data_IF_538936775699
#
_entry.id   IF_538936775699
#
_cell.length_a   1.000
_cell.length_b   1.000
_cell.length_c   1.000
_cell.angle_alpha   90.00
_cell.angle_beta   90.00
_cell.angle_gamma   90.00
#
_symmetry.space_group_name_H-M   'P 1'
#
loop_
_entity.id
_entity.type
_entity.pdbx_description
1 polymer ?
#
# COMPACT_ATOMS: atom_id res chain seq x y z
N UNK A 1 4.73 9.18 -13.45
CA UNK A 1 4.52 9.86 -15.00
C UNK A 1 4.05 8.46 -15.97
N UNK A 2 4.71 7.53 -15.91
CA UNK A 2 4.30 6.42 -16.86
C UNK A 2 3.26 6.12 -17.17
N UNK A 3 2.39 5.95 -15.96
CA UNK A 3 1.08 6.02 -15.71
C UNK A 3 -0.07 6.81 -16.20
N UNK A 4 0.29 7.79 -16.00
CA UNK A 4 -0.16 8.61 -16.38
C UNK A 4 -0.23 8.67 -18.07
N UNK A 5 0.78 8.38 -19.21
CA UNK A 5 1.13 8.20 -20.40
C UNK A 5 0.31 6.86 -20.45
N UNK A 6 0.00 5.85 -19.86
CA UNK A 6 -0.96 4.53 -20.13
C UNK A 6 -1.79 4.70 -20.39
N UNK A 7 -2.68 5.66 -19.32
CA UNK A 7 -3.88 5.93 -18.87
C UNK A 7 -3.82 6.87 -20.07
N UNK A 8 -3.46 8.02 -20.65
CA UNK A 8 -3.93 9.20 -22.01
C UNK A 8 -4.02 7.85 -23.02
N UNK A 9 -2.69 6.65 -23.17
CA UNK A 9 -3.46 6.10 -24.46
C UNK A 9 -4.35 5.31 -24.22
N UNK A 10 -4.55 4.28 -23.58
CA UNK A 10 -5.72 3.92 -23.02
C UNK A 10 -6.88 3.88 -23.26
N UNK A 11 -7.02 5.51 -23.03
CA UNK A 11 -8.46 6.18 -22.71
C UNK A 11 -9.38 5.37 -20.82
N UNK A 12 -10.01 5.99 -21.00
CA UNK A 12 -10.82 5.64 -19.51
C UNK A 12 -10.93 4.50 -19.31
N UNK A 13 -12.18 3.51 -20.42
CA UNK A 13 -12.33 2.12 -20.39
C UNK A 13 -11.30 1.21 -20.27
N UNK A 14 -9.77 1.03 -21.04
CA UNK A 14 -9.07 0.61 -21.12
C UNK A 14 -8.23 0.35 -20.04
N UNK A 15 -8.00 1.76 -19.61
CA UNK A 15 -6.87 2.21 -18.11
C UNK A 15 -7.59 1.67 -17.00
N UNK A 16 -8.87 1.54 -17.07
CA UNK A 16 -10.39 1.00 -15.96
C UNK A 16 -9.81 -0.52 -15.99
N UNK A 17 -10.03 -1.23 -17.01
CA UNK A 17 -10.03 -2.55 -16.72
C UNK A 17 -8.56 -2.84 -16.56
N UNK A 18 -7.83 -2.79 -16.90
CA UNK A 18 -5.82 -2.40 -16.57
C UNK A 18 -6.36 -2.52 -15.19
N UNK A 19 -6.71 -1.11 -14.22
CA UNK A 19 -6.48 -0.89 -12.73
C UNK A 19 -7.25 -2.04 -12.04
N UNK A 20 -8.39 -2.47 -12.73
CA UNK A 20 -9.22 -3.36 -11.72
C UNK A 20 -8.73 -5.19 -12.03
N UNK A 21 -7.67 -5.15 -13.29
CA UNK A 21 -7.17 -6.04 -12.88
C UNK A 21 -6.06 -5.97 -11.89
N UNK A 22 -5.06 -5.20 -12.20
CA UNK A 22 -3.96 -5.01 -10.75
C UNK A 22 -4.40 -4.84 -9.33
N UNK A 23 -5.80 -4.26 -9.24
CA UNK A 23 -6.38 -4.27 -7.92
C UNK A 23 -6.94 -5.38 -7.39
N UNK A 24 -7.43 -6.21 -8.53
CA UNK A 24 -8.21 -7.78 -8.24
C UNK A 24 -6.55 -8.71 -7.48
N UNK A 25 -5.93 -8.90 -8.50
CA UNK A 25 -4.63 -9.33 -8.59
C UNK A 25 -4.00 -8.88 -7.14
N UNK A 26 -3.67 -7.77 -6.40
CA UNK A 26 -3.17 -6.89 -5.20
C UNK A 26 -4.19 -7.34 -3.77
N UNK A 27 -5.23 -7.94 -4.21
CA UNK A 27 -6.06 -8.29 -3.41
C UNK A 27 -5.56 -9.64 -2.73
N UNK A 28 -5.43 -10.17 -3.26
CA UNK A 28 -4.48 -11.73 -2.99
C UNK A 28 -3.36 -11.64 -2.95
N UNK A 29 -2.25 -10.31 -3.05
CA UNK A 29 -0.84 -10.16 -3.15
C UNK A 29 -0.85 -10.87 -1.35
N UNK A 30 -1.30 -10.13 -0.48
CA UNK A 30 -1.16 -10.48 0.65
C UNK A 30 -0.90 -11.96 1.16
N UNK A 31 -1.94 -12.74 0.58
CA UNK A 31 -2.05 -14.28 0.52
C UNK A 31 -0.76 -14.95 0.03
N UNK A 32 -0.43 -14.45 -0.90
CA UNK A 32 1.11 -15.32 -1.54
C UNK A 32 2.24 -15.27 -0.55
N UNK A 33 2.50 -13.94 0.10
CA UNK A 33 3.68 -13.46 1.37
C UNK A 33 2.95 -14.57 2.47
N UNK A 34 2.04 -15.13 2.82
CA UNK A 34 2.17 -15.87 4.35
C UNK A 34 1.72 -14.75 5.25
N UNK A 35 2.27 -13.52 5.03
CA UNK A 35 2.94 -12.79 6.42
C UNK A 35 4.00 -12.74 7.11
N UNK A 36 4.88 -13.15 6.04
CA UNK A 36 6.39 -13.98 6.41
C UNK A 36 7.39 -12.77 6.68
N UNK A 37 7.06 -12.00 5.74
CA UNK A 37 8.52 -11.04 5.43
C UNK A 37 8.85 -10.54 6.83
N UNK A 38 8.01 -9.65 7.84
CA UNK A 38 8.53 -9.09 9.07
C UNK A 38 9.10 -10.28 9.79
N UNK A 39 8.44 -11.41 9.77
CA UNK A 39 8.93 -12.29 10.87
C UNK A 39 10.42 -13.22 10.16
N UNK A 40 10.40 -13.33 9.22
CA UNK A 40 11.71 -14.23 8.44
C UNK A 40 12.86 -13.13 8.47
N UNK A 41 12.99 -11.97 8.50
CA UNK A 41 13.69 -10.84 8.84
C UNK A 41 13.93 -10.63 10.19
N UNK A 42 13.08 -10.94 11.12
CA UNK A 42 13.53 -10.94 12.18
C UNK A 42 13.91 -12.59 12.95
N UNK A 43 13.35 -13.29 12.41
CA UNK A 43 14.57 -14.64 12.76
C UNK A 43 16.06 -14.71 12.48
N UNK A 44 16.13 -14.38 10.73
CA UNK A 44 17.50 -14.23 10.31
C UNK A 44 18.04 -13.07 11.61
N UNK A 45 18.05 -12.32 12.01
CA UNK A 45 18.52 -11.45 12.93
C UNK A 45 18.85 -11.54 13.99
N UNK A 46 18.16 -12.56 14.96
CA UNK A 46 17.71 -12.94 16.08
C UNK A 46 18.61 -14.48 16.36
N UNK A 47 18.27 -15.21 15.45
CA UNK A 47 18.84 -16.76 14.94
C UNK A 47 19.58 -17.09 13.92
N UNK A 48 21.02 -16.36 14.02
CA UNK A 48 21.56 -16.44 12.27
C UNK A 48 21.91 -18.11 12.35
N UNK A 49 22.41 -18.86 13.11
CA UNK A 49 22.31 -20.33 13.15
C UNK A 49 21.21 -20.91 12.26
N UNK A 50 20.08 -20.84 12.33
CA UNK A 50 19.02 -21.63 11.29
C UNK A 50 19.06 -20.71 9.81
N UNK A 51 20.08 -19.80 9.30
CA UNK A 51 19.24 -19.22 8.76
C UNK A 51 19.57 -20.17 7.20
N UNK A 52 19.58 -21.42 7.35
CA UNK A 52 19.98 -21.50 6.27
C UNK A 52 18.17 -22.64 5.99
N UNK A 53 17.83 -23.38 7.24
CA UNK A 53 16.79 -23.55 7.14
C UNK A 53 15.21 -22.49 7.33
N UNK A 54 16.00 -21.34 7.86
CA UNK A 54 14.74 -19.92 7.59
C UNK A 54 14.18 -20.10 6.28
N UNK A 55 15.46 -19.47 5.56
CA UNK A 55 15.39 -19.24 4.10
C UNK A 55 15.12 -20.02 3.32
N UNK A 56 15.54 -21.41 3.53
CA UNK A 56 15.02 -22.63 2.45
C UNK A 56 13.27 -22.80 3.17
N UNK A 57 13.14 -23.00 4.20
CA UNK A 57 11.64 -23.08 4.03
C UNK A 57 10.63 -22.12 3.94
N UNK A 58 11.07 -20.45 3.74
CA UNK A 58 10.44 -19.51 3.58
C UNK A 58 10.27 -19.82 2.17
N UNK A 59 11.50 -19.78 0.90
CA UNK A 59 11.36 -19.60 -0.52
C UNK A 59 10.23 -21.18 -0.77
N UNK A 60 10.22 -22.41 -0.26
CA UNK A 60 9.03 -23.32 -0.25
C UNK A 60 7.64 -22.70 0.32
N UNK A 61 7.17 -22.08 1.30
CA UNK A 61 6.32 -21.29 1.40
C UNK A 61 5.84 -20.42 0.74
N UNK A 62 6.63 -19.47 0.12
CA UNK A 62 6.47 -18.66 -0.72
C UNK A 62 5.70 -18.84 -1.94
N UNK A 63 6.74 -19.84 -2.12
CA UNK A 63 6.62 -20.76 -4.12
C UNK A 63 5.09 -21.13 -3.94
N UNK A 64 4.63 -22.44 -2.64
CA UNK A 64 3.56 -22.89 -2.54
C UNK A 64 2.50 -21.51 -2.08
N UNK A 65 2.82 -20.76 -1.51
CA UNK A 65 2.08 -19.59 -1.16
C UNK A 65 1.39 -18.77 -2.70
N UNK A 66 2.56 -18.57 -3.55
CA UNK A 66 2.32 -18.25 -5.07
C UNK A 66 1.92 -18.69 -5.70
N UNK A 67 1.84 -20.15 -5.73
CA UNK A 67 0.84 -21.21 -6.39
C UNK A 67 -0.48 -20.83 -6.01
N UNK A 68 -0.73 -21.01 -4.88
CA UNK A 68 -2.20 -21.01 -4.11
C UNK A 68 -2.94 -19.80 -4.40
N UNK A 69 -2.32 -18.69 -4.25
CA UNK A 69 -2.99 -17.21 -4.53
C UNK A 69 -3.00 -17.43 -6.42
N UNK A 70 -2.23 -17.49 -7.01
CA UNK A 70 -2.42 -17.43 -8.54
C UNK A 70 -3.57 -18.63 -8.85
N UNK A 71 -3.95 -19.53 -7.98
CA UNK A 71 -4.89 -20.58 -8.16
C UNK A 71 -6.43 -19.85 -7.77
N UNK A 72 -6.21 -19.48 -6.56
CA UNK A 72 -7.18 -18.71 -6.21
C UNK A 72 -7.40 -17.82 -7.16
N UNK A 73 -7.03 -16.51 -7.85
CA UNK A 73 -7.11 -15.41 -8.64
C UNK A 73 -7.85 -16.08 -9.67
N UNK A 74 -7.62 -16.78 -10.14
CA UNK A 74 -8.10 -17.72 -11.55
C UNK A 74 -9.54 -18.24 -10.99
N UNK A 75 -9.66 -19.02 -10.20
CA UNK A 75 -11.05 -19.44 -9.38
C UNK A 75 -12.02 -18.06 -9.49
N UNK A 76 -11.39 -17.19 -8.87
CA UNK A 76 -12.43 -15.89 -8.42
C UNK A 76 -12.31 -15.20 -9.49
N UNK A 77 -11.62 -14.73 -10.79
CA UNK A 77 -12.29 -13.75 -11.51
C UNK A 77 -13.02 -14.91 -12.07
N UNK A 78 -13.53 -15.98 -12.57
CA UNK A 78 -13.88 -16.71 -13.18
C UNK A 78 -15.63 -16.70 -12.96
N UNK A 79 -15.48 -16.31 -11.21
CA UNK A 79 -16.98 -16.24 -10.87
C UNK A 79 -17.29 -14.40 -10.44
N UNK A 80 -16.45 -14.31 -10.52
CA UNK A 80 -16.36 -12.47 -10.72
C UNK A 80 -16.91 -11.98 -12.28
N UNK A 81 -16.05 -12.31 -13.11
CA UNK A 81 -16.21 -11.91 -14.19
C UNK A 81 -16.75 -12.72 -15.49
N UNK A 82 -17.84 -13.80 -15.51
CA UNK A 82 -17.61 -15.28 -16.07
C UNK A 82 -18.00 -14.69 -17.80
N UNK A 83 -18.69 -13.27 -18.55
CA UNK A 83 -18.41 -13.53 -19.57
C UNK A 83 -17.88 -12.38 -20.06
N UNK A 84 -16.63 -11.71 -19.32
CA UNK A 84 -15.53 -10.71 -19.20
C UNK A 84 -14.18 -12.34 -20.05
N UNK A 85 -13.91 -12.21 -21.30
CA UNK A 85 -12.74 -12.50 -21.15
C UNK A 85 -11.52 -12.06 -21.12
N UNK A 86 -11.48 -10.55 -21.60
CA UNK A 86 -10.47 -9.72 -21.51
C UNK A 86 -9.88 -9.72 -20.34
N UNK A 87 -11.01 -9.22 -18.90
CA UNK A 87 -10.59 -9.13 -17.94
C UNK A 87 -9.79 -10.62 -17.43
N UNK A 88 -10.36 -11.80 -17.79
CA UNK A 88 -9.68 -13.14 -17.19
C UNK A 88 -8.09 -13.29 -17.92
N UNK A 89 -8.04 -12.68 -19.23
CA UNK A 89 -6.59 -12.72 -19.78
C UNK A 89 -5.60 -11.81 -18.73
N UNK A 90 -6.18 -10.75 -18.77
CA UNK A 90 -5.25 -9.73 -17.76
C UNK A 90 -5.06 -10.12 -16.56
N UNK A 91 -5.91 -10.41 -15.87
CA UNK A 91 -5.96 -11.22 -14.33
C UNK A 91 -4.95 -12.06 -14.62
N UNK A 92 -5.41 -13.40 -15.19
CA UNK A 92 -3.83 -14.73 -15.35
C UNK A 92 -2.88 -14.06 -15.78
N UNK A 93 -2.16 -12.87 -16.26
CA UNK A 93 -1.29 -12.50 -16.69
C UNK A 93 -0.61 -11.68 -15.58
N UNK A 94 -1.70 -10.87 -15.40
CA UNK A 94 -1.05 -9.81 -13.46
C UNK A 94 -0.88 -11.17 -12.53
N UNK A 95 -1.43 -11.63 -11.96
CA UNK A 95 -1.98 -12.71 -11.44
C UNK A 95 -0.44 -13.82 -11.62
N UNK A 96 0.26 -14.47 -12.14
CA UNK A 96 1.24 -15.06 -12.45
C UNK A 96 2.46 -14.28 -12.42
N UNK A 97 2.32 -13.00 -11.98
CA UNK A 97 3.07 -12.35 -11.07
C UNK A 97 3.52 -13.06 -9.33
N UNK A 98 2.65 -13.53 -8.68
CA UNK A 98 2.81 -14.39 -7.68
C UNK A 98 3.69 -15.32 -7.64
N UNK A 99 3.71 -16.04 -8.73
CA UNK A 99 4.48 -17.45 -8.91
C UNK A 99 5.77 -17.04 -8.29
N UNK A 100 6.52 -15.92 -8.74
CA UNK A 100 7.97 -15.45 -8.63
C UNK A 100 8.17 -14.69 -7.31
N UNK A 101 6.90 -15.04 -6.22
CA UNK A 101 7.16 -14.55 -4.87
C UNK A 101 8.41 -15.13 -4.47
N UNK A 102 8.70 -16.56 -4.82
CA UNK A 102 9.85 -17.21 -3.94
C UNK A 102 11.26 -16.60 -4.03
N UNK A 103 11.30 -15.58 -4.84
CA UNK A 103 12.52 -14.82 -4.83
C UNK A 103 12.86 -13.48 -3.93
N UNK A 104 11.76 -13.14 -3.39
CA UNK A 104 11.56 -12.48 -2.10
C UNK A 104 12.67 -13.05 -0.82
N UNK A 105 12.76 -13.65 -0.80
CA UNK A 105 13.98 -14.45 0.42
C UNK A 105 14.99 -13.89 0.25
N UNK A 106 15.40 -13.12 -1.27
CA UNK A 106 16.52 -12.24 -1.76
C UNK A 106 16.60 -10.88 -0.93
N UNK A 107 15.32 -10.53 -0.79
CA UNK A 107 14.88 -9.54 0.26
C UNK A 107 14.90 -9.38 1.33
N UNK A 108 14.59 -10.14 1.91
CA UNK A 108 14.51 -10.70 3.31
C UNK A 108 15.60 -10.99 3.65
N UNK A 109 16.64 -11.58 3.09
CA UNK A 109 17.84 -12.01 3.38
C UNK A 109 18.93 -10.22 3.67
N UNK A 110 18.58 -9.47 2.47
CA UNK A 110 19.19 -8.60 2.43
C UNK A 110 18.98 -7.16 3.60
N UNK A 111 17.74 -7.41 3.85
CA UNK A 111 17.20 -6.61 4.54
C UNK A 111 17.79 -7.15 6.07
N UNK A 112 18.03 -8.20 6.13
CA UNK A 112 18.25 -8.87 7.42
C UNK A 112 19.99 -8.05 7.47
N UNK A 113 20.66 -8.27 6.88
CA UNK A 113 21.95 -8.25 6.65
C UNK A 113 22.29 -6.24 6.59
N UNK A 114 21.25 -5.48 6.86
CA UNK A 114 21.22 -4.44 6.31
C UNK A 114 22.14 -3.50 5.08
N UNK A 115 21.97 -4.43 3.97
CA UNK A 115 22.65 -4.19 2.54
C UNK A 115 21.22 -4.21 1.76
N UNK A 116 20.29 -3.49 1.80
CA UNK A 116 18.94 -3.09 1.02
C UNK A 116 19.72 -2.39 -0.67
N UNK A 117 20.56 -1.98 -0.96
CA UNK A 117 21.12 -1.44 -1.78
C UNK A 117 20.87 -2.53 -2.77
N UNK A 118 21.20 -3.78 -2.63
CA UNK A 118 20.77 -4.31 -3.94
C UNK A 118 19.46 -4.97 -4.52
N UNK A 119 18.49 -4.83 -3.41
CA UNK A 119 17.14 -5.24 -3.44
C UNK A 119 16.41 -3.39 -4.68
N UNK A 120 17.09 -2.53 -4.00
CA UNK A 120 16.67 -1.09 -4.33
C UNK A 120 16.98 -1.19 -6.15
N UNK A 121 18.46 -1.29 -6.34
CA UNK A 121 19.19 -1.18 -7.49
C UNK A 121 18.46 -2.06 -8.56
N UNK A 122 18.05 -3.32 -8.01
CA UNK A 122 16.88 -4.46 -8.56
C UNK A 122 15.78 -4.01 -9.05
N UNK A 123 15.16 -3.58 -8.15
CA UNK A 123 13.62 -2.84 -7.84
C UNK A 123 13.48 -1.64 -8.92
N UNK A 124 14.44 -0.80 -8.59
CA UNK A 124 14.61 0.57 -9.49
C UNK A 124 14.92 0.36 -10.54
N UNK A 125 15.90 -0.48 -11.24
CA UNK A 125 16.68 -0.56 -12.27
C UNK A 125 15.43 -1.56 -13.18
N UNK A 126 15.08 -2.32 -12.76
CA UNK A 126 13.40 -3.20 -13.50
C UNK A 126 12.55 -2.16 -14.09
N UNK A 127 12.17 -1.25 -12.65
CA UNK A 127 10.92 -0.44 -13.06
C UNK A 127 11.41 0.53 -14.00
N UNK A 128 12.67 1.31 -14.19
CA UNK A 128 13.34 2.44 -14.86
C UNK A 128 13.25 1.69 -16.60
N UNK A 129 13.69 0.07 -16.57
CA UNK A 129 13.78 -0.53 -17.89
C UNK A 129 12.26 -0.67 -18.41
N UNK A 130 11.42 -1.10 -17.66
CA UNK A 130 10.25 -1.73 -18.42
C UNK A 130 9.61 -0.21 -18.30
N UNK A 131 9.75 1.06 -17.55
CA UNK A 131 9.09 2.49 -17.68
C UNK A 131 9.45 2.37 -19.51
N UNK A 132 10.41 2.68 -19.82
CA UNK A 132 11.12 2.85 -20.84
C UNK A 132 10.63 1.92 -21.93
N UNK A 133 10.52 0.70 -21.81
CA UNK A 133 9.00 -0.35 -22.63
C UNK A 133 7.92 0.01 -22.97
N UNK A 134 7.47 -0.14 -21.88
CA UNK A 134 5.94 0.66 -22.21
C UNK A 134 5.95 1.82 -22.18
N UNK A 135 6.84 3.19 -22.43
CA UNK A 135 6.74 4.43 -23.22
C UNK A 135 6.82 3.78 -25.13
N UNK A 136 8.17 2.40 -25.02
CA UNK A 136 7.91 1.87 -26.35
C UNK A 136 6.48 1.54 -27.29
N UNK A 137 5.88 0.52 -26.14
CA UNK A 137 4.53 0.34 -26.49
C UNK A 137 3.63 0.92 -26.84
N UNK A 138 3.43 2.34 -25.92
CA UNK A 138 2.87 3.47 -26.76
C UNK A 138 2.84 4.13 -27.63
N UNK A 139 4.38 4.21 -28.19
CA UNK A 139 4.74 4.83 -29.62
C UNK A 139 4.62 3.83 -30.71
N UNK A 140 4.68 2.15 -30.34
CA UNK A 140 4.14 1.50 -31.68
C UNK A 140 2.88 1.59 -30.94
N UNK A 141 2.20 2.05 -31.02
CA UNK A 141 0.33 2.03 -30.93
C UNK A 141 -0.20 0.18 -30.05
N UNK A 142 0.59 -0.05 -28.94
CA UNK A 142 0.29 -1.93 -29.01
C UNK A 142 -1.06 -1.69 -28.31
N UNK A 143 -1.67 -3.00 -28.59
CA UNK A 143 -2.99 -3.10 -27.49
C UNK A 143 -2.69 -3.21 -26.02
N UNK A 144 -3.76 -3.07 -25.44
CA UNK A 144 -3.97 -3.19 -23.30
C UNK A 144 -2.90 -4.63 -23.36
N UNK A 145 -3.31 -5.77 -23.76
CA UNK A 145 -2.71 -6.94 -23.18
C UNK A 145 -1.16 -6.85 -23.16
N UNK A 146 -0.35 -6.05 -24.04
CA UNK A 146 1.09 -5.38 -24.12
C UNK A 146 1.76 -5.12 -22.56
N UNK A 147 0.46 -4.30 -22.23
CA UNK A 147 0.91 -3.57 -20.99
C UNK A 147 1.31 -4.26 -19.52
N UNK A 148 0.02 -5.34 -19.61
CA UNK A 148 -0.24 -6.72 -18.87
C UNK A 148 1.45 -7.80 -18.90
N UNK A 149 1.84 -7.94 -20.48
CA UNK A 149 2.77 -8.82 -20.26
C UNK A 149 4.24 -8.36 -19.61
N UNK A 150 3.98 -6.92 -20.18
CA UNK A 150 5.45 -5.65 -19.83
C UNK A 150 5.28 -5.85 -18.19
N UNK A 151 4.26 -5.81 -17.52
CA UNK A 151 4.58 -5.70 -15.90
C UNK A 151 4.76 -7.04 -15.62
N UNK A 152 4.62 -7.87 -15.97
CA UNK A 152 4.58 -9.68 -15.67
C UNK A 152 6.24 -10.08 -16.12
N UNK A 153 6.77 -9.63 -17.19
CA UNK A 153 8.22 -9.83 -17.99
C UNK A 153 8.84 -8.50 -16.50
N UNK A 154 8.62 -7.77 -16.31
CA UNK A 154 9.50 -6.59 -15.14
C UNK A 154 9.47 -7.76 -14.18
N UNK A 155 8.25 -8.49 -13.51
CA UNK A 155 8.24 -8.91 -12.23
C UNK A 155 9.06 -10.38 -12.74
N UNK A 156 9.49 -10.86 -13.84
CA UNK A 156 10.48 -12.25 -14.35
C UNK A 156 11.58 -11.76 -14.06
N UNK A 157 11.82 -10.74 -14.94
CA UNK A 157 13.21 -9.72 -14.34
C UNK A 157 13.85 -9.48 -13.05
N UNK A 158 12.92 -8.88 -12.31
CA UNK A 158 13.21 -8.75 -10.80
C UNK A 158 13.55 -9.72 -10.19
N UNK A 159 12.62 -10.84 -10.43
CA UNK A 159 12.92 -12.30 -9.49
C UNK A 159 14.07 -12.61 -10.22
N UNK A 160 14.46 -13.18 -11.27
CA UNK A 160 15.74 -13.37 -11.91
C UNK A 160 17.04 -12.81 -11.27
N UNK A 161 16.98 -11.44 -11.62
CA UNK A 161 18.02 -10.10 -10.95
C UNK A 161 18.54 -10.77 -9.67
N UNK A 162 17.48 -10.49 -8.57
CA UNK A 162 17.37 -11.14 -7.10
C UNK A 162 17.93 -12.07 -7.10
N UNK A 163 17.52 -13.24 -7.72
CA UNK A 163 17.74 -14.72 -7.54
C UNK A 163 19.26 -14.88 -7.88
N UNK A 164 20.10 -14.03 -9.00
CA UNK A 164 21.17 -13.91 -9.02
C UNK A 164 22.42 -13.06 -7.56
N UNK A 165 21.50 -12.16 -7.63
CA UNK A 165 22.20 -11.17 -6.45
C UNK A 165 22.19 -11.96 -5.34
N UNK A 166 21.40 -12.59 -4.88
CA UNK A 166 21.14 -13.63 -3.76
C UNK A 166 22.44 -14.74 -3.44
N UNK A 167 22.72 -15.26 -5.12
CA UNK A 167 23.42 -16.22 -5.01
C UNK A 167 24.66 -15.71 -5.82
N UNK A 168 24.96 -14.54 -5.38
CA UNK A 168 26.09 -13.97 -5.71
C UNK A 168 26.75 -13.55 -4.31
N UNK A 169 26.15 -12.54 -3.26
CA UNK A 169 26.13 -12.21 -2.19
C UNK A 169 25.38 -12.34 -0.79
N UNK A 170 24.50 -13.90 -1.22
CA UNK A 170 23.66 -14.37 0.04
C UNK A 170 24.81 -15.89 0.47
N UNK A 171 23.87 -16.26 1.05
CA UNK A 171 24.18 -17.56 1.86
C UNK A 171 24.23 -18.58 0.57
N UNK A 172 24.56 -19.95 -0.13
CA UNK A 172 25.17 -21.12 -0.82
C UNK A 172 23.45 -21.54 -1.22
N UNK A 173 22.75 -21.36 -2.09
CA UNK A 173 21.50 -22.31 -2.48
C UNK A 173 21.59 -23.40 -2.18
N UNK A 174 22.98 -24.20 -2.36
CA UNK A 174 22.83 -25.52 -2.30
C UNK A 174 22.86 -25.97 -0.52
N UNK A 175 22.93 -24.97 0.26
CA UNK A 175 22.90 -25.35 1.76
C UNK A 175 21.23 -24.90 2.08
N UNK A 176 20.50 -24.34 1.33
CA UNK A 176 19.50 -24.56 2.06
C UNK A 176 18.39 -25.84 2.39
N UNK A 177 18.08 -25.75 3.38
CA UNK A 177 17.31 -26.70 3.77
C UNK A 177 15.35 -26.22 3.93
N UNK A 178 14.45 -27.31 3.82
CA UNK A 178 13.28 -26.85 4.12
C UNK A 178 13.05 -28.00 5.53
N UNK A 179 12.15 -27.45 5.68
CA UNK A 179 11.67 -27.98 7.39
C UNK A 179 10.17 -28.16 7.71
N UNK A 180 9.60 -29.18 7.58
CA UNK A 180 8.07 -28.96 7.79
C UNK A 180 7.95 -28.26 9.24
N UNK A 181 8.49 -28.96 10.61
CA UNK A 181 9.00 -27.93 11.52
C UNK A 181 9.13 -26.52 11.83
N UNK A 182 10.11 -26.23 10.51
CA UNK A 182 10.03 -24.61 10.55
C UNK A 182 9.00 -24.37 10.03
N UNK A 183 8.64 -24.67 9.29
CA UNK A 183 6.98 -24.03 8.27
C UNK A 183 6.12 -23.87 9.51
N UNK A 184 5.62 -24.80 10.57
CA UNK A 184 4.58 -24.36 11.34
C UNK A 184 5.03 -23.40 12.45
N UNK A 185 6.10 -23.46 12.90
CA UNK A 185 6.53 -21.83 13.51
C UNK A 185 6.44 -21.06 12.97
N UNK A 186 7.39 -20.87 11.55
CA UNK A 186 6.87 -19.45 10.91
C UNK A 186 5.27 -19.26 10.45
N UNK A 187 4.53 -20.20 10.04
CA UNK A 187 3.35 -20.04 9.75
C UNK A 187 2.20 -19.75 11.48
N UNK A 188 2.98 -20.13 12.04
CA UNK A 188 1.66 -20.01 13.55
C UNK A 188 2.59 -18.65 13.68
N UNK A 189 3.56 -17.76 13.44
CA UNK A 189 4.04 -16.55 14.15
C UNK A 189 3.52 -15.37 13.06
N UNK A 190 3.61 -15.97 11.77
CA UNK A 190 3.03 -14.94 10.55
C UNK A 190 1.36 -14.32 10.64
N UNK A 191 0.74 -15.61 10.97
CA UNK A 191 -0.91 -15.56 10.76
C UNK A 191 -0.97 -14.35 10.92
N UNK A 192 -1.20 -13.71 12.20
CA UNK A 192 -1.64 -12.61 12.49
C UNK A 192 -1.13 -11.46 11.55
N UNK A 193 -0.06 -11.51 11.53
CA UNK A 193 0.68 -10.30 10.02
C UNK A 193 -0.11 -10.56 8.62
N UNK A 194 -0.39 -11.79 8.49
CA UNK A 194 -1.49 -12.24 7.13
C UNK A 194 -2.81 -11.23 7.24
N UNK A 195 -3.92 -12.09 8.23
CA UNK A 195 -4.72 -10.83 8.31
C UNK A 195 -4.70 -9.94 8.41
N UNK A 196 -3.96 -9.33 9.12
CA UNK A 196 -3.89 -7.79 8.54
C UNK A 196 -3.22 -7.31 7.78
N UNK A 197 -2.23 -7.93 6.99
CA UNK A 197 -1.90 -7.38 5.76
C UNK A 197 -3.51 -7.34 4.61
N UNK A 198 -4.36 -8.94 4.21
CA UNK A 198 -5.34 -8.87 3.89
C UNK A 198 -6.39 -7.57 4.25
N UNK A 199 -6.62 -7.21 5.44
CA UNK A 199 -7.46 -6.21 5.56
C UNK A 199 -7.34 -4.93 5.37
N UNK A 200 -5.88 -4.44 5.31
CA UNK A 200 -4.83 -3.27 4.80
C UNK A 200 -5.03 -2.97 3.05
N UNK A 201 -5.46 -4.44 2.50
CA UNK A 201 -4.92 -4.76 1.05
C UNK A 201 -6.65 -4.30 0.22
N UNK A 202 -7.90 -4.80 1.44
CA UNK A 202 -9.17 -5.02 1.10
C UNK A 202 -9.37 -3.38 1.32
N UNK A 203 -9.02 -2.93 2.50
CA UNK A 203 -8.86 -1.58 2.58
C UNK A 203 -8.86 -0.25 1.98
N UNK A 204 -7.55 -0.65 1.17
CA UNK A 204 -6.99 0.09 -0.14
C UNK A 204 -7.86 0.27 -1.55
N UNK A 205 -8.41 -1.14 -1.91
CA UNK A 205 -8.00 -1.34 -3.58
C UNK A 205 -9.78 -2.30 -3.46
N UNK A 206 -10.68 -2.33 -2.57
CA UNK A 206 -12.01 -3.11 -2.82
C UNK A 206 -12.87 -1.99 -3.40
N UNK A 207 -12.37 -0.76 -3.79
CA UNK A 207 -13.15 0.30 -3.92
C UNK A 207 -13.34 0.36 -5.65
N UNK A 208 -11.88 -0.29 -6.12
CA UNK A 208 -11.50 -0.05 -7.72
C UNK A 208 -12.62 -1.60 -7.70
N UNK A 209 -12.13 -2.71 -7.10
CA UNK A 209 -13.40 -4.01 -7.17
C UNK A 209 -14.71 -3.95 -7.28
N UNK A 210 -14.80 -2.65 -6.29
CA UNK A 210 -16.73 -2.85 -6.18
C UNK A 210 -17.15 -1.81 -7.33
N UNK A 211 -16.44 -0.85 -7.62
CA UNK A 211 -16.79 0.11 -8.74
C UNK A 211 -16.97 -0.59 -10.26
N UNK A 212 -15.77 -1.54 -10.46
CA UNK A 212 -16.09 -2.15 -11.34
C UNK A 212 -16.80 -3.23 -11.71
N UNK A 213 -17.67 -3.68 -10.38
CA UNK A 213 -18.56 -4.74 -11.10
C UNK A 213 -20.03 -4.16 -10.66
N UNK A 214 -20.09 -3.12 -10.44
CA UNK A 214 -21.64 -2.26 -9.74
C UNK A 214 -21.63 -1.13 -10.66
N UNK A 215 -20.60 -0.72 -11.45
CA UNK A 215 -20.71 0.30 -12.75
C UNK A 215 -20.02 0.42 -13.56
N UNK A 216 -18.89 -0.17 -13.95
CA UNK A 216 -18.08 -0.51 -14.84
C UNK A 216 -16.64 -0.12 -15.16
N UNK A 217 -15.87 -0.47 -15.97
CA UNK A 217 -14.73 -0.49 -16.20
C UNK A 217 -14.10 1.10 -16.57
N UNK A 218 -15.07 2.16 -17.21
CA UNK A 218 -14.61 3.12 -16.98
C UNK A 218 -14.98 4.24 -15.98
N UNK A 219 -15.33 3.69 -15.37
CA UNK A 219 -15.55 4.19 -13.84
C UNK A 219 -14.35 3.78 -12.81
N UNK A 220 -13.86 2.90 -12.99
CA UNK A 220 -12.46 2.04 -12.45
C UNK A 220 -11.59 3.07 -13.41
N UNK A 221 -11.19 3.51 -14.54
CA UNK A 221 -9.94 4.06 -14.90
C UNK A 221 -10.29 5.68 -14.69
N UNK A 222 -11.40 6.20 -14.68
CA UNK A 222 -12.06 8.19 -14.19
C UNK A 222 -11.46 7.94 -12.19
N UNK A 223 -11.91 6.84 -11.96
CA UNK A 223 -11.51 6.94 -10.37
C UNK A 223 -10.23 6.59 -9.69
N UNK A 224 -9.56 5.39 -10.92
CA UNK A 224 -7.92 5.25 -10.57
C UNK A 224 -6.67 6.54 -10.78
N UNK A 225 -7.34 7.60 -12.32
CA UNK A 225 -6.82 8.60 -12.06
C UNK A 225 -6.65 9.52 -11.66
N UNK A 226 -7.85 9.86 -10.61
CA UNK A 226 -7.74 10.72 -9.72
C UNK A 226 -7.19 9.75 -8.72
N UNK A 227 -7.54 8.83 -7.83
CA UNK A 227 -6.66 8.57 -7.06
C UNK A 227 -4.94 8.03 -6.80
N UNK A 228 -4.62 7.87 -8.33
CA UNK A 228 -3.22 7.72 -8.35
C UNK A 228 -2.38 9.10 -8.13
N UNK A 229 -3.07 10.75 -8.41
CA UNK A 229 -2.66 11.71 -7.49
C UNK A 229 -3.12 12.00 -6.65
N UNK A 230 -3.75 11.31 -5.88
CA UNK A 230 -4.07 11.64 -4.34
C UNK A 230 -2.85 10.51 -3.47
N UNK A 231 -2.72 9.45 -4.30
CA UNK A 231 -2.04 8.96 -3.35
C UNK A 231 -0.34 9.08 -3.64
N UNK A 232 0.24 9.86 -4.85
CA UNK A 232 1.25 10.21 -4.50
C UNK A 232 1.78 10.79 -3.62
N UNK A 233 1.28 11.44 -2.35
CA UNK A 233 1.51 12.38 -1.55
C UNK A 233 1.79 11.45 -0.16
N UNK A 234 1.38 10.33 -0.16
CA UNK A 234 1.49 9.53 1.11
C UNK A 234 3.08 8.78 1.27
N UNK A 235 3.84 8.99 0.37
CA UNK A 235 4.98 8.53 0.69
C UNK A 235 6.14 10.01 1.73
N UNK A 236 5.51 11.03 1.41
CA UNK A 236 5.69 12.60 2.22
C UNK A 236 5.32 11.87 3.72
N UNK A 237 4.51 11.45 4.67
CA UNK A 237 4.16 11.06 5.96
C UNK A 237 5.32 9.83 6.02
N UNK A 238 5.47 8.77 5.29
CA UNK A 238 6.26 7.41 5.65
C UNK A 238 7.88 8.13 5.80
N UNK A 239 8.17 9.21 4.94
CA UNK A 239 9.67 9.30 5.16
C UNK A 239 9.72 10.24 6.45
N UNK A 240 8.66 11.23 6.43
CA UNK A 240 9.03 12.15 7.79
C UNK A 240 8.88 11.84 9.15
N UNK A 241 8.08 11.05 8.99
CA UNK A 241 8.00 9.93 10.49
C UNK A 241 8.95 8.76 10.70
N UNK A 242 9.12 8.24 9.75
CA UNK A 242 10.67 7.39 9.73
C UNK A 242 11.86 8.29 10.04
N UNK A 243 11.99 9.48 10.08
CA UNK A 243 13.21 10.24 10.02
C UNK A 243 12.66 10.94 11.35
N UNK A 244 11.73 10.93 11.99
CA UNK A 244 11.72 11.63 13.32
C UNK A 244 11.28 10.72 14.71
N UNK A 245 10.90 9.62 14.19
CA UNK A 245 10.46 8.48 15.50
C UNK A 245 11.41 7.97 16.03
N UNK A 246 12.93 7.87 15.88
CA UNK A 246 13.91 7.24 16.94
C UNK A 246 13.74 8.51 17.62
N UNK A 247 13.97 10.08 17.36
CA UNK A 247 14.11 11.10 18.10
C UNK A 247 12.81 10.71 19.29
N UNK A 248 11.35 10.24 18.87
CA UNK A 248 10.31 10.60 19.63
C UNK A 248 10.65 9.60 20.64
N UNK A 249 11.30 8.10 20.36
CA UNK A 249 11.47 7.00 21.01
C UNK A 249 12.29 7.32 22.21
N UNK A 250 13.41 8.32 21.74
CA UNK A 250 14.19 8.49 22.78
C UNK A 250 14.05 9.09 24.24
N UNK A 251 12.85 10.07 23.48
CA UNK A 251 12.09 10.76 24.52
C UNK A 251 11.27 10.34 25.86
N UNK A 252 10.68 9.23 24.90
CA UNK A 252 9.87 8.55 25.99
C UNK A 252 11.09 7.65 27.24
N UNK A 253 12.11 7.62 26.79
CA UNK A 253 13.47 7.43 28.12
C UNK A 253 13.71 7.84 29.13
N UNK A 254 13.32 9.48 28.77
CA UNK A 254 13.79 10.58 29.57
C UNK A 254 12.93 11.24 30.43
N UNK A 255 11.53 11.41 29.23
CA UNK A 255 10.11 11.98 30.34
C UNK A 255 8.90 11.98 29.48
N UNK A 256 7.98 11.73 30.03
CA UNK A 256 6.83 10.77 29.23
C UNK A 256 6.52 12.52 28.83
N UNK A 257 6.12 13.28 29.61
CA UNK A 257 5.81 15.11 29.02
C UNK A 257 6.46 15.03 27.48
N UNK A 258 8.26 15.00 27.77
CA UNK A 258 8.37 15.08 26.26
C UNK A 258 8.24 14.28 25.37
N UNK A 259 8.10 13.28 25.51
CA UNK A 259 7.51 11.90 24.23
C UNK A 259 6.20 12.76 23.90
N UNK A 260 5.20 12.88 24.51
CA UNK A 260 3.67 13.37 24.14
C UNK A 260 3.87 14.94 23.32
N UNK A 261 4.52 15.63 24.26
CA UNK A 261 4.73 16.67 23.42
C UNK A 261 5.46 16.40 21.98
N UNK A 262 6.53 15.69 21.81
CA UNK A 262 7.15 15.71 20.55
C UNK A 262 5.84 14.65 19.65
N UNK A 263 5.34 13.97 19.77
CA UNK A 263 4.26 13.12 19.34
C UNK A 263 3.37 14.48 18.90
N UNK A 264 2.58 15.03 19.85
CA UNK A 264 1.55 16.36 19.06
C UNK A 264 2.36 17.24 18.42
N UNK A 265 3.27 17.46 18.37
CA UNK A 265 4.25 18.05 17.27
C UNK A 265 4.36 17.43 15.91
N UNK A 266 4.25 16.07 15.95
CA UNK A 266 3.81 15.55 14.94
C UNK A 266 2.53 15.10 14.08
N UNK A 267 1.56 15.31 14.94
CA UNK A 267 0.13 15.03 14.44
C UNK A 267 -0.04 16.90 14.27
N UNK A 268 0.27 17.74 14.50
CA UNK A 268 0.23 19.01 14.28
C UNK A 268 0.97 19.31 12.88
N UNK A 269 2.26 18.67 12.84
CA UNK A 269 3.05 18.61 11.58
C UNK A 269 2.15 18.29 10.41
N UNK A 270 1.83 16.79 10.48
CA UNK A 270 1.40 15.80 9.52
C UNK A 270 -0.39 16.30 9.13
N UNK A 271 -1.29 16.90 9.91
CA UNK A 271 -2.36 17.58 9.88
C UNK A 271 -2.20 19.06 8.92
N UNK A 272 -1.31 19.63 9.38
CA UNK A 272 -1.45 21.12 8.57
C UNK A 272 -0.58 21.19 6.80
N UNK A 273 0.31 20.26 7.16
CA UNK A 273 0.64 19.42 5.94
C UNK A 273 0.22 18.92 4.82
N UNK A 274 -0.91 17.97 5.34
CA UNK A 274 -1.61 17.80 4.77
C UNK A 274 -3.16 18.52 3.92
N UNK A 275 -3.32 19.36 5.10
CA UNK A 275 -4.46 20.36 4.49
C UNK A 275 -3.76 21.44 3.44
N UNK A 276 -2.23 21.68 3.86
CA UNK A 276 -1.48 22.34 2.65
C UNK A 276 -1.33 21.93 1.24
N UNK A 277 -1.50 20.12 1.42
CA UNK A 277 -1.61 19.78 -0.72
C UNK A 277 -3.05 19.58 -0.32
N UNK A 278 -3.59 19.21 0.32
CA UNK A 278 -5.13 19.01 -0.02
C UNK A 278 -5.88 20.49 -0.42
N UNK A 279 -5.79 21.26 0.14
CA UNK A 279 -6.21 22.63 -0.57
C UNK A 279 -6.27 22.84 -1.53
N UNK A 280 -5.06 22.84 -1.94
CA UNK A 280 -4.45 23.69 -3.52
C UNK A 280 -4.86 22.62 -4.36
N UNK A 281 -5.03 21.27 -4.49
CA UNK A 281 -5.03 20.12 -5.05
C UNK A 281 -7.31 20.29 -5.41
N UNK A 282 -7.77 20.24 -4.33
CA UNK A 282 -8.64 20.46 -4.62
C UNK A 282 -9.78 21.91 -5.45
N UNK A 283 -8.47 23.14 -5.53
CA UNK A 283 -8.82 24.05 -6.44
C UNK A 283 -8.36 23.99 -7.98
N UNK A 284 -7.63 22.87 -7.92
CA UNK A 284 -6.57 22.75 -9.27
C UNK A 284 -6.95 21.32 -9.55
N UNK A 285 -7.94 20.70 -9.16
CA UNK A 285 -8.28 19.50 -9.46
C UNK A 285 -8.03 19.25 -10.91
N UNK A 286 -9.54 20.55 -11.56
CA UNK A 286 -9.37 20.42 -13.15
C UNK A 286 -8.31 20.32 -14.01
N UNK A 287 -7.75 21.16 -13.56
CA UNK A 287 -6.73 21.59 -14.58
C UNK A 287 -5.51 20.40 -14.33
N UNK A 288 -5.18 20.18 -12.86
CA UNK A 288 -4.33 19.03 -12.62
C UNK A 288 -4.71 17.38 -13.83
N UNK A 289 -5.70 17.34 -13.72
CA UNK A 289 -6.43 16.18 -14.31
C UNK A 289 -6.35 16.70 -15.92
N UNK A 290 -6.93 17.82 -16.23
CA UNK A 290 -6.80 18.21 -17.63
C UNK A 290 -5.50 17.95 -18.20
N UNK A 291 -3.86 18.58 -17.22
CA UNK A 291 -3.29 18.65 -18.45
C UNK A 291 -2.16 17.34 -17.78
N UNK A 292 -2.67 16.41 -16.89
CA UNK A 292 -2.16 14.78 -16.35
C UNK A 292 -2.59 14.01 -17.80
N UNK A 293 -3.60 13.91 -17.64
CA UNK A 293 -4.47 12.91 -17.87
C UNK A 293 -5.16 12.77 -19.50
N UNK A 294 -5.50 14.78 -19.52
CA UNK A 294 -6.51 15.01 -20.94
C UNK A 294 -8.22 15.42 -20.61
N UNK A 295 -8.50 15.72 -21.57
CA UNK A 295 -10.35 16.10 -21.39
C UNK A 295 -10.80 15.04 -21.22
N UNK A 296 -10.69 14.07 -21.97
CA UNK A 296 -10.93 12.37 -21.53
C UNK A 296 -11.47 11.72 -20.14
N UNK A 297 -10.69 12.88 -19.29
CA UNK A 297 -10.86 11.94 -17.98
C UNK A 297 -11.05 13.61 -16.60
N UNK A 298 -11.76 14.76 -17.36
CA UNK A 298 -12.34 15.37 -16.79
C UNK A 298 -13.31 14.86 -15.56
N UNK A 299 -14.22 14.02 -15.67
CA UNK A 299 -15.22 13.30 -14.44
C UNK A 299 -13.68 12.85 -13.45
N UNK A 300 -12.90 12.82 -13.14
CA UNK A 300 -12.03 12.69 -12.77
C UNK A 300 -11.80 13.98 -11.07
N UNK A 301 -11.90 14.99 -11.82
CA UNK A 301 -11.84 16.16 -11.13
C UNK A 301 -12.42 16.14 -9.89
N UNK A 302 -13.76 16.02 -9.85
CA UNK A 302 -14.85 16.24 -8.83
C UNK A 302 -13.98 14.69 -7.82
N UNK A 303 -13.94 14.04 -8.55
CA UNK A 303 -13.18 12.37 -7.47
C UNK A 303 -12.06 12.87 -6.90
N UNK A 304 -10.69 13.38 -7.51
CA UNK A 304 -9.95 13.78 -7.08
C UNK A 304 -10.13 14.85 -6.04
N UNK A 305 -10.87 16.43 -6.08
CA UNK A 305 -11.27 17.13 -5.12
C UNK A 305 -11.67 16.52 -4.04
N UNK A 306 -12.31 15.49 -4.05
CA UNK A 306 -13.24 14.87 -2.85
C UNK A 306 -11.96 14.06 -2.20
N UNK A 307 -11.16 13.08 -3.15
CA UNK A 307 -10.41 12.01 -2.62
C UNK A 307 -8.91 12.35 -1.88
N UNK A 308 -8.54 13.09 -2.24
CA UNK A 308 -7.02 13.99 -1.29
C UNK A 308 -7.14 14.22 -0.54
N UNK A 309 -8.82 14.69 0.17
CA UNK A 309 -9.22 14.66 1.38
C UNK A 309 -8.68 13.44 2.57
N UNK A 310 -8.67 12.26 2.05
CA UNK A 310 -8.08 11.15 2.32
C UNK A 310 -6.72 11.11 3.15
N UNK A 311 -6.00 11.98 1.87
CA UNK A 311 -4.24 12.20 2.48
C UNK A 311 -4.58 12.90 4.21
N UNK A 312 -5.41 13.53 5.03
CA UNK A 312 -5.11 14.14 6.04
C UNK A 312 -5.57 12.82 7.01
N UNK A 313 -6.07 11.84 6.89
CA UNK A 313 -6.60 10.93 7.88
C UNK A 313 -5.76 9.75 7.39
N UNK A 314 -4.83 9.38 6.13
CA UNK A 314 -3.24 9.29 5.82
C UNK A 314 -2.20 9.30 7.01
N UNK A 315 -1.98 10.61 6.66
CA UNK A 315 -1.03 11.14 7.48
C UNK A 315 -0.97 11.08 8.98
N UNK A 316 -2.23 11.24 9.76
CA UNK A 316 -2.42 11.21 10.62
C UNK A 316 -2.52 9.80 10.82
N UNK A 317 -2.91 8.53 10.34
CA UNK A 317 -2.42 7.32 10.83
C UNK A 317 -1.59 6.95 10.58
N UNK A 318 -0.24 7.21 9.66
CA UNK A 318 0.86 7.11 9.39
C UNK A 318 1.55 7.58 11.05
N UNK A 319 1.44 8.68 11.46
CA UNK A 319 2.07 9.26 13.11
C UNK A 319 1.34 8.36 13.87
N UNK A 320 0.33 8.09 13.66
CA UNK A 320 -0.64 7.26 15.07
C UNK A 320 0.09 6.08 15.19
N UNK A 321 0.47 4.86 13.78
CA UNK A 321 0.59 3.49 13.74
C UNK A 321 2.29 3.57 14.36
N UNK A 322 2.87 4.53 14.50
CA UNK A 322 4.26 4.10 15.28
C UNK A 322 3.93 4.38 16.47
N UNK A 323 3.26 5.01 17.60
CA UNK A 323 2.48 5.00 18.62
C UNK A 323 2.00 3.82 19.06
N UNK A 324 1.36 3.07 18.18
CA UNK A 324 1.09 1.99 18.45
C UNK A 324 1.75 0.68 18.85
N UNK A 325 3.19 0.89 18.04
CA UNK A 325 4.05 0.29 17.79
C UNK A 325 4.97 0.30 19.13
N UNK A 326 5.22 1.35 19.59
CA UNK A 326 5.89 1.97 20.56
C UNK A 326 5.01 1.94 21.89
N UNK A 327 4.44 1.50 22.00
CA UNK A 327 2.98 1.13 23.11
C UNK A 327 2.72 -0.30 23.22
N UNK A 328 3.22 -0.68 22.52
CA UNK A 328 2.64 -2.48 21.82
C UNK A 328 1.49 -3.04 22.11
N UNK A 329 0.86 -1.78 21.30
CA UNK A 329 -0.69 -1.64 21.22
C UNK A 329 -1.16 -1.88 19.35
N UNK A 330 -0.35 -2.82 19.04
CA UNK A 330 -0.46 -3.11 17.17
C UNK A 330 -1.69 -4.16 17.26
N UNK A 331 -2.29 -4.41 17.88
CA UNK A 331 -3.17 -5.09 18.18
C UNK A 331 -4.68 -4.35 18.05
N UNK A 332 -4.50 -3.30 18.53
CA UNK A 332 -5.49 -1.94 18.65
C UNK A 332 -5.55 -1.22 16.81
N UNK A 333 -4.37 -1.88 16.34
CA UNK A 333 -4.09 -1.14 15.18
C UNK A 333 -4.65 -1.78 14.10
N UNK A 334 -4.68 -2.83 14.35
CA UNK A 334 -5.04 -4.40 13.00
C UNK A 334 -6.73 -3.91 13.59
N UNK A 335 -7.05 -3.82 14.77
CA UNK A 335 -8.86 -4.07 14.77
C UNK A 335 -9.40 -2.86 13.98
N UNK A 336 -8.71 -2.19 14.52
CA UNK A 336 -9.29 -0.87 13.58
C UNK A 336 -9.24 -0.81 12.06
N UNK A 337 -8.19 -1.22 11.55
CA UNK A 337 -7.82 -1.43 10.60
C UNK A 337 -9.29 -2.74 9.60
N UNK A 338 -9.71 -3.61 10.71
CA UNK A 338 -10.60 -4.38 9.89
C UNK A 338 -12.10 -3.61 10.44
N UNK A 339 -12.15 -3.12 10.94
CA UNK A 339 -13.45 -2.31 11.29
C UNK A 339 -13.86 -1.50 9.94
N UNK A 340 -12.24 -0.40 9.52
CA UNK A 340 -12.58 0.21 8.85
C UNK A 340 -12.39 -0.28 7.41
N UNK A 341 -12.00 -1.65 7.12
CA UNK A 341 -12.14 -1.88 5.75
C UNK A 341 -13.98 -2.52 5.75
N UNK A 342 -14.29 -3.36 6.91
CA UNK A 342 -16.18 -3.57 6.89
C UNK A 342 -16.52 -2.55 7.03
N UNK A 343 -16.19 -1.18 7.30
CA UNK A 343 -17.44 0.18 7.27
C UNK A 343 -16.97 0.35 5.37
N UNK A 344 -16.28 0.60 5.60
CA UNK A 344 -15.82 0.69 3.42
C UNK A 344 -16.11 -0.10 2.70
N UNK A 345 -16.48 -1.15 2.93
CA UNK A 345 -17.26 -2.58 2.29
C UNK A 345 -18.58 -1.98 2.22
N UNK A 346 -19.61 -1.60 3.33
CA UNK A 346 -20.51 -1.69 3.61
C UNK A 346 -20.98 0.26 3.18
N UNK A 347 -20.27 1.13 3.44
CA UNK A 347 -20.46 2.21 2.92
C UNK A 347 -20.68 2.07 1.21
N UNK A 348 -19.96 1.09 0.39
CA UNK A 348 -19.33 1.31 -0.98
C UNK A 348 -20.57 0.53 -1.54
N UNK A 349 -20.83 -0.30 -0.57
CA UNK A 349 -22.48 -1.30 -1.14
C UNK A 349 -23.64 0.20 -1.48
N UNK A 350 -23.93 1.08 -0.28
CA UNK A 350 -24.55 1.81 -0.22
C UNK A 350 -24.80 2.87 -1.30
N UNK A 351 -23.21 3.53 -1.22
CA UNK A 351 -22.91 4.71 -2.29
C UNK A 351 -22.53 4.57 -3.52
N UNK A 352 -21.87 3.88 -3.69
CA UNK A 352 -21.40 3.48 -5.24
C UNK A 352 -22.80 3.25 -5.83
N UNK A 353 -23.47 2.45 -6.00
CA UNK A 353 -25.02 2.78 -6.85
C UNK A 353 -25.58 3.84 -7.03
N UNK A 354 -25.46 4.90 -5.94
CA UNK A 354 -26.45 6.21 -6.12
C UNK A 354 -25.23 7.00 -6.81
N UNK A 355 -23.61 7.25 -6.56
CA UNK A 355 -22.89 8.11 -6.93
C UNK A 355 -21.66 7.93 -7.69
N UNK A 356 -21.45 6.50 -8.14
CA UNK A 356 -20.87 5.91 -8.82
C UNK A 356 -19.05 6.17 -8.30
N UNK A 357 -18.22 6.78 -9.20
CA UNK A 357 -16.94 6.76 -8.62
C UNK A 357 -16.84 8.29 -7.44
N UNK A 358 -17.57 8.97 -7.28
CA UNK A 358 -17.63 9.90 -6.38
C UNK A 358 -18.17 9.38 -4.91
N UNK A 359 -19.02 8.53 -4.95
CA UNK A 359 -19.55 7.40 -3.91
C UNK A 359 -17.91 6.45 -3.16
N UNK A 360 -17.74 6.23 -4.14
CA UNK A 360 -16.59 5.36 -3.87
C UNK A 360 -15.17 6.41 -3.32
N UNK A 361 -15.12 7.94 -3.78
CA UNK A 361 -14.22 8.53 -3.13
C UNK A 361 -14.44 9.00 -1.54
N UNK A 362 -16.14 9.24 -1.46
CA UNK A 362 -16.89 9.61 -0.42
C UNK A 362 -16.52 8.61 1.06
N UNK A 363 -16.74 7.26 0.51
CA UNK A 363 -16.60 6.19 1.37
C UNK A 363 -15.32 6.35 1.89
N UNK A 364 -14.27 5.97 1.51
CA UNK A 364 -12.80 6.13 1.49
C UNK A 364 -12.57 7.29 2.33
N UNK A 365 -13.03 8.44 2.12
CA UNK A 365 -12.91 9.68 3.38
C UNK A 365 -13.25 9.47 4.59
N UNK A 366 -15.04 8.92 4.53
CA UNK A 366 -15.41 8.26 5.92
C UNK A 366 -14.67 7.21 6.65
N UNK A 367 -14.49 6.25 6.11
CA UNK A 367 -14.32 5.15 6.44
C UNK A 367 -12.38 5.26 7.02
N UNK A 368 -11.50 6.06 6.32
CA UNK A 368 -10.34 6.28 7.05
C UNK A 368 -10.48 7.72 8.27
N UNK A 369 -11.19 8.58 8.14
CA UNK A 369 -11.85 9.23 9.35
C UNK A 369 -12.10 8.48 10.42
N UNK A 370 -12.57 7.36 10.25
CA UNK A 370 -13.43 6.70 11.21
C UNK A 370 -12.31 5.81 11.68
N UNK A 371 -11.41 5.10 10.56
CA UNK A 371 -10.10 4.20 11.46
C UNK A 371 -9.61 4.85 12.11
N UNK A 372 -8.56 6.56 11.66
CA UNK A 372 -7.85 7.35 12.20
C UNK A 372 -8.49 8.12 13.63
N UNK A 373 -9.55 8.83 13.84
CA UNK A 373 -9.77 9.31 14.94
C UNK A 373 -10.64 9.10 15.21
N UNK A 374 -11.85 8.46 15.30
CA UNK A 374 -13.15 8.37 15.74
C UNK A 374 -13.28 7.15 16.58
N UNK A 375 -12.60 6.04 15.86
CA UNK A 375 -11.67 4.10 16.52
C UNK A 375 -11.20 4.65 17.77
N UNK A 376 -10.35 5.89 17.69
CA UNK A 376 -9.78 6.20 19.00
C UNK A 376 -10.36 6.62 20.32
N UNK A 377 -11.47 7.18 20.13
CA UNK A 377 -12.47 7.44 21.08
C UNK A 377 -13.10 5.97 22.01
N UNK A 378 -12.98 5.10 21.13
CA UNK A 378 -13.63 4.46 21.94
C UNK A 378 -12.98 3.25 22.52
N UNK A 379 -11.66 3.12 22.69
CA UNK A 379 -10.86 2.57 23.52
C UNK A 379 -10.05 3.11 24.39
N UNK A 380 -10.03 3.21 25.68
CA UNK A 380 -9.68 3.60 26.98
C UNK A 380 -7.87 4.24 26.58
N UNK A 381 -7.27 3.22 26.52
CA UNK A 381 -5.85 3.68 25.94
C UNK A 381 -5.53 4.17 24.81
N UNK A 382 -6.52 4.22 23.70
CA UNK A 382 -6.50 5.35 22.96
C UNK A 382 -6.94 6.65 22.73
N UNK A 383 -7.48 6.86 23.78
CA UNK A 383 -8.36 8.45 24.05
C UNK A 383 -7.26 9.50 24.11
N UNK A 384 -6.13 9.49 24.51
CA UNK A 384 -5.51 10.29 24.47
C UNK A 384 -4.69 10.73 22.97
N UNK A 385 -4.94 9.78 22.52
CA UNK A 385 -4.23 10.02 20.46
C UNK A 385 -5.27 10.69 20.44
N UNK A 386 -6.69 10.38 20.59
CA UNK A 386 -7.55 10.79 19.83
C UNK A 386 -7.83 12.52 20.17
N UNK A 387 -7.43 12.69 21.42
CA UNK A 387 -7.20 14.43 21.77
C UNK A 387 -6.33 14.77 21.34
N UNK A 388 -5.43 14.48 21.22
CA UNK A 388 -4.17 15.25 20.31
C UNK A 388 -4.18 14.92 18.75
N UNK A 389 -4.99 14.40 18.09
CA UNK A 389 -5.52 14.86 16.94
C UNK A 389 -6.51 15.55 17.06
N UNK A 390 -7.54 15.44 17.79
CA UNK A 390 -8.15 16.73 17.31
C UNK A 390 -7.84 18.26 17.86
N UNK A 391 -7.00 18.40 18.63
CA UNK A 391 -6.25 19.51 19.41
C UNK A 391 -5.21 20.03 17.88
N UNK A 392 -4.70 19.30 17.83
CA UNK A 392 -4.25 19.59 15.94
C UNK A 392 -5.03 20.65 15.36
N UNK A 393 -6.61 20.38 15.27
CA UNK A 393 -7.13 20.66 14.13
C UNK A 393 -7.36 22.29 15.00
N UNK A 394 -7.31 22.93 15.76
CA UNK A 394 -7.11 23.89 16.39
C UNK A 394 -5.49 24.72 16.17
N UNK A 395 -6.14 25.76 15.42
CA UNK A 395 -4.74 26.36 14.50
C UNK A 395 -4.09 27.31 15.33
N UNK A 396 -5.15 27.93 16.29
CA UNK A 396 -4.30 28.99 17.25
C UNK A 396 -3.60 28.04 18.25
N UNK A 397 -3.37 27.21 18.62
CA UNK A 397 -3.05 26.21 19.74
C UNK A 397 -1.56 26.09 19.12
N UNK A 398 -1.59 25.44 17.71
CA UNK A 398 -0.50 24.85 16.48
C UNK A 398 0.28 26.16 16.63
N UNK A 399 -0.29 27.48 16.14
CA UNK A 399 0.93 28.89 16.18
C UNK A 399 1.68 28.74 17.39
N UNK A 400 1.06 28.85 18.36
CA UNK A 400 1.51 28.94 20.12
C UNK A 400 2.57 27.64 20.16
N UNK A 401 2.24 26.68 19.72
CA UNK A 401 3.38 25.71 20.25
C UNK A 401 4.45 25.89 19.06
N UNK A 402 4.35 26.27 18.27
CA UNK A 402 5.57 26.20 16.71
C UNK A 402 6.03 28.08 17.87
N UNK A 403 5.60 28.89 18.12
CA UNK A 403 6.66 29.95 18.80
C UNK A 403 7.11 29.64 19.92
N UNK A 404 7.02 28.77 20.74
CA UNK A 404 7.67 28.28 21.98
C UNK A 404 8.77 27.48 21.44
N UNK A 405 8.55 26.82 20.43
CA UNK A 405 9.32 25.93 19.83
C UNK A 405 10.68 27.16 19.33
N UNK A 406 10.39 27.88 18.56
CA UNK A 406 11.22 28.90 18.33
C UNK A 406 12.37 29.68 19.52
N UNK A 407 11.38 29.99 20.63
CA UNK A 407 12.23 30.86 21.53
C UNK A 407 12.88 29.56 22.62
N UNK A 408 12.70 28.08 22.01
CA UNK A 408 13.79 26.91 22.82
C UNK A 408 14.80 26.84 22.35
N UNK A 409 15.22 26.86 20.87
CA UNK A 409 16.13 27.35 20.16
C UNK A 409 17.02 28.06 19.94
#
# INVERSE_FOLDING_TARGET
LIGVWIARYLGPEQFGLLSFSIAFTWLFGAVSTLGLPEIVVRDLVRKPDTKFETLGTTAALLLLGGVLTYCLILITIFWVRPDDLLAKILVAILGSTMLFKASEIAVYWFESQVISKYTVWVQNGSFLIFAGIKVLLILNGTPLIAFAWATLAEAIVAAVVLSIMFGLNGPSPQQLCVSLRHAQILLKDSWPLLLSSIAVVVYMKVDQIMLGQMVGDEAVGIYSAAVRISEVWYFIPTTIVASVFPAILKARNSSEEQYYKKLQHLFDLMLWLSIGIALPVTFLSESVIKILFGETYLDASPILSIHIWASVFVFLGVASSKWFIAENKQILSFQRTIIGALINVLLNILFIPKFQAVGAATTTIISYAIVTIISDLFQKETRLIFFMKIESFNLLKVISRIKILKNSL
#
